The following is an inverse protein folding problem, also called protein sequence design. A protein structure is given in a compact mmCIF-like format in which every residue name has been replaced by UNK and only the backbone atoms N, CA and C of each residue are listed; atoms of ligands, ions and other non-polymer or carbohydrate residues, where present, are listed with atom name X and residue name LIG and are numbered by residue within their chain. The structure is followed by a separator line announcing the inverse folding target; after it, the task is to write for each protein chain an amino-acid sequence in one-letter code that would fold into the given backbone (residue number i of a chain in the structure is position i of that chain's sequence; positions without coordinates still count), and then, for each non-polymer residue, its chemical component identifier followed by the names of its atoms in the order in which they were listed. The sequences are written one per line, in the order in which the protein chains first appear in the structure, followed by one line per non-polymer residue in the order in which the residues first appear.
data_IF_987824303788
#
_entry.id   IF_987824303788
#
_cell.length_a   1.000
_cell.length_b   1.000
_cell.length_c   1.000
_cell.angle_alpha   90.00
_cell.angle_beta   90.00
_cell.angle_gamma   90.00
#
_symmetry.space_group_name_H-M   'P 1'
#
loop_
_entity.id
_entity.type
_entity.pdbx_description
1 polymer ?
#
# COMPACT_ATOMS: atom_id res chain seq x y z
N UNK A 1 -14.95 2.57 11.48
CA UNK A 1 -14.78 0.96 11.10
C UNK A 1 -14.88 0.32 9.41
N UNK A 2 -13.73 0.00 8.73
CA UNK A 2 -13.74 0.03 7.77
C UNK A 2 -15.06 -1.01 6.89
N UNK A 3 -15.25 -0.57 5.31
CA UNK A 3 -16.62 -1.33 4.95
C UNK A 3 -16.08 -2.85 4.85
N UNK A 4 -14.87 -3.35 5.02
CA UNK A 4 -14.55 -4.26 5.02
C UNK A 4 -14.07 -5.00 6.50
N UNK A 5 -15.03 -5.60 7.02
CA UNK A 5 -14.74 -6.01 8.47
C UNK A 5 -13.51 -7.38 8.38
N UNK A 6 -12.79 -7.33 7.55
CA UNK A 6 -11.90 -8.10 7.22
C UNK A 6 -10.56 -8.03 7.49
N UNK A 7 -10.24 -8.70 8.57
CA UNK A 7 -9.22 -8.50 10.17
C UNK A 7 -8.40 -9.83 8.87
N UNK A 8 -7.41 -8.92 7.94
CA UNK A 8 -6.49 -9.57 6.72
C UNK A 8 -4.82 -9.70 7.73
N UNK A 9 -4.68 -8.78 8.35
CA UNK A 9 -3.32 -9.22 8.37
C UNK A 9 -3.38 -9.30 10.07
N UNK A 10 -4.03 -8.81 10.78
CA UNK A 10 -4.10 -9.53 12.11
C UNK A 10 -5.59 -9.22 12.54
N UNK A 11 -5.68 -9.79 14.41
CA UNK A 11 -7.17 -9.91 14.54
C UNK A 11 -7.45 -8.33 14.87
N UNK A 12 -6.48 -7.21 15.63
CA UNK A 12 -6.75 -6.07 15.86
C UNK A 12 -5.53 -4.80 15.08
N UNK A 13 -5.49 -3.44 15.45
CA UNK A 13 -5.08 -2.87 14.81
C UNK A 13 -3.81 -3.11 15.22
N UNK A 14 -2.15 -2.68 14.44
CA UNK A 14 -0.90 -3.10 15.30
C UNK A 14 -0.73 -4.12 15.95
N UNK A 15 -1.73 -5.66 15.57
CA UNK A 15 -1.28 -6.65 16.41
C UNK A 15 -1.39 -7.50 15.02
N UNK A 16 0.06 -8.06 14.59
CA UNK A 16 -0.20 -9.15 13.00
C UNK A 16 -0.50 -10.58 13.63
N UNK A 17 -0.90 -11.07 12.90
CA UNK A 17 -0.94 -13.00 13.17
C UNK A 17 0.56 -13.55 13.32
N UNK A 18 0.53 -14.45 13.88
CA UNK A 18 1.89 -14.87 14.28
C UNK A 18 2.67 -15.76 12.74
N UNK A 19 1.48 -16.33 12.08
CA UNK A 19 1.57 -17.08 10.69
C UNK A 19 1.85 -16.16 9.95
N UNK A 20 1.88 -14.98 9.83
CA UNK A 20 1.89 -14.01 8.39
C UNK A 20 2.93 -14.38 7.51
N UNK A 21 4.29 -14.41 8.28
CA UNK A 21 5.36 -15.16 7.35
C UNK A 21 4.57 -16.39 6.77
N UNK A 22 4.36 -16.90 7.01
CA UNK A 22 3.93 -18.62 6.24
C UNK A 22 2.91 -18.26 5.24
N UNK A 23 1.65 -17.31 5.64
CA UNK A 23 0.60 -16.95 4.85
C UNK A 23 1.12 -16.48 3.48
N UNK A 24 2.22 -15.44 3.83
CA UNK A 24 2.62 -14.27 2.24
C UNK A 24 3.81 -15.37 1.49
N UNK A 25 4.17 -16.30 1.93
CA UNK A 25 5.63 -16.82 1.71
C UNK A 25 4.45 -18.03 0.86
N UNK A 26 3.36 -18.64 0.96
CA UNK A 26 2.41 -19.36 0.46
C UNK A 26 1.85 -18.32 -0.51
N UNK A 27 1.22 -17.10 -0.42
CA UNK A 27 0.84 -16.40 -1.60
C UNK A 27 1.52 -16.56 -2.47
N UNK A 28 3.05 -16.02 -2.29
CA UNK A 28 4.00 -16.14 -3.30
C UNK A 28 4.24 -17.12 -4.37
N UNK A 29 4.42 -18.09 -3.18
CA UNK A 29 4.89 -19.77 -4.12
C UNK A 29 3.41 -20.05 -4.80
N UNK A 30 2.18 -19.76 -4.56
CA UNK A 30 0.78 -20.14 -5.12
C UNK A 30 1.24 -19.31 -6.77
N UNK A 31 1.15 -18.16 -6.19
CA UNK A 31 1.17 -16.92 -6.97
C UNK A 31 2.19 -17.13 -8.64
N UNK A 32 3.11 -18.04 -8.42
CA UNK A 32 3.68 -18.23 -9.31
C UNK A 32 3.00 -19.88 -9.93
N UNK A 33 2.63 -20.68 -9.72
CA UNK A 33 1.95 -21.34 -10.21
C UNK A 33 0.91 -21.29 -11.17
N UNK A 34 0.30 -20.26 -11.03
CA UNK A 34 -1.32 -20.08 -11.37
C UNK A 34 -0.89 -19.56 -13.13
N UNK A 35 -0.32 -19.06 -13.57
CA UNK A 35 0.33 -19.00 -15.22
C UNK A 35 -0.02 -19.96 -15.76
N UNK A 36 1.20 -20.53 -15.34
CA UNK A 36 0.79 -22.60 -15.73
C UNK A 36 0.05 -23.47 -15.61
N UNK A 37 -1.05 -23.04 -14.63
CA UNK A 37 -1.75 -24.32 -14.47
C UNK A 37 -2.98 -24.11 -14.33
N UNK A 38 -3.63 -22.89 -13.90
CA UNK A 38 -4.70 -22.37 -14.41
C UNK A 38 -5.13 -22.47 -15.87
N UNK A 39 -6.21 -22.93 -16.42
CA UNK A 39 -7.08 -22.23 -17.97
C UNK A 39 -8.05 -21.11 -17.53
N UNK A 40 -7.83 -20.33 -18.12
CA UNK A 40 -8.65 -19.03 -18.36
C UNK A 40 -9.34 -18.81 -19.67
N UNK A 41 -10.52 -19.02 -19.69
CA UNK A 41 -10.72 -18.98 -21.01
C UNK A 41 -11.83 -18.06 -21.35
N UNK A 42 -12.05 -16.79 -20.32
CA UNK A 42 -13.38 -15.60 -20.34
C UNK A 42 -12.91 -15.17 -21.57
N UNK A 43 -11.57 -14.86 -21.87
CA UNK A 43 -11.15 -13.52 -23.06
C UNK A 43 -11.38 -14.15 -24.10
N UNK A 44 -11.89 -13.62 -25.18
CA UNK A 44 -12.43 -13.88 -26.40
C UNK A 44 -11.13 -14.10 -27.17
N UNK A 45 -9.96 -13.10 -26.93
CA UNK A 45 -8.83 -13.57 -27.63
C UNK A 45 -7.21 -14.54 -27.31
N UNK A 46 -8.02 -14.94 -26.12
CA UNK A 46 -6.86 -15.55 -24.87
C UNK A 46 -7.43 -16.79 -24.49
N UNK A 47 -6.82 -17.95 -24.09
CA UNK A 47 -7.40 -19.41 -23.40
C UNK A 47 -6.46 -20.34 -23.25
N UNK A 48 -6.62 -20.96 -22.49
CA UNK A 48 -5.78 -21.96 -21.55
C UNK A 48 -5.28 -21.29 -20.60
N UNK A 49 -3.40 -21.89 -20.16
CA UNK A 49 -2.88 -20.82 -19.07
C UNK A 49 -2.24 -19.71 -19.40
N UNK A 50 -1.95 -18.65 -19.05
CA UNK A 50 -1.17 -17.73 -19.13
C UNK A 50 0.20 -17.89 -20.37
N UNK A 51 0.83 -18.64 -19.50
CA UNK A 51 2.69 -19.47 -20.28
C UNK A 51 3.05 -18.75 -18.97
N UNK A 52 4.49 -19.18 -19.87
CA UNK A 52 5.72 -18.32 -18.82
C UNK A 52 6.00 -17.06 -19.42
N UNK A 53 6.14 -16.43 -20.42
CA UNK A 53 6.13 -15.17 -20.79
C UNK A 53 5.38 -14.22 -20.12
N UNK A 54 5.59 -13.37 -18.51
CA UNK A 54 5.09 -12.97 -18.07
C UNK A 54 5.73 -11.80 -17.17
N UNK A 55 4.80 -10.84 -16.96
CA UNK A 55 5.25 -9.42 -16.11
C UNK A 55 4.76 -9.95 -15.23
N UNK A 56 5.62 -10.03 -13.72
CA UNK A 56 4.62 -10.21 -12.57
C UNK A 56 4.94 -8.79 -11.66
N UNK A 57 3.86 -8.19 -11.46
CA UNK A 57 3.78 -6.91 -10.56
C UNK A 57 3.43 -7.59 -9.18
N UNK A 58 4.57 -7.24 -8.31
CA UNK A 58 4.47 -7.32 -6.99
C UNK A 58 3.63 -6.44 -5.94
N UNK A 59 3.41 -6.12 -5.29
CA UNK A 59 2.37 -4.75 -4.31
C UNK A 59 2.77 -5.17 -2.94
N UNK A 60 4.11 -4.38 -3.00
CA UNK A 60 4.22 -4.35 -1.15
C UNK A 60 5.34 -5.32 -0.52
N UNK A 61 5.33 -5.53 0.52
CA UNK A 61 6.17 -6.23 1.89
C UNK A 61 5.93 -7.51 1.44
N UNK A 62 4.71 -8.13 1.53
CA UNK A 62 3.62 -9.37 1.08
C UNK A 62 4.06 -10.18 -0.02
N UNK A 63 4.46 -9.28 -0.86
CA UNK A 63 5.18 -10.26 -2.00
C UNK A 63 6.30 -10.05 -2.25
N UNK A 64 7.25 -9.38 -1.39
CA UNK A 64 8.03 -9.32 -1.63
C UNK A 64 9.81 -10.51 -1.89
N UNK A 65 8.84 -12.16 -1.42
CA UNK A 65 9.50 -12.82 -1.61
C UNK A 65 9.45 -13.69 -3.27
N UNK A 66 8.20 -13.54 -4.22
CA UNK A 66 8.55 -13.75 -5.05
C UNK A 66 9.21 -13.90 -6.36
N UNK A 67 10.31 -13.00 -6.42
CA UNK A 67 11.01 -12.97 -7.16
C UNK A 67 12.32 -13.51 -6.65
N UNK A 68 12.80 -13.98 -6.02
CA UNK A 68 13.51 -14.66 -4.79
C UNK A 68 13.38 -16.40 -4.88
N UNK A 69 11.79 -16.89 -5.49
CA UNK A 69 11.11 -17.93 -5.79
C UNK A 69 11.08 -18.06 -7.41
N UNK A 70 11.20 -17.40 -8.14
CA UNK A 70 10.99 -17.02 -9.00
C UNK A 70 12.22 -17.51 -9.85
N UNK A 71 13.51 -16.98 -9.40
CA UNK A 71 14.95 -17.00 -9.74
C UNK A 71 15.61 -18.27 -8.99
N UNK A 72 14.76 -19.07 -7.28
CA UNK A 72 14.94 -19.83 -6.66
C UNK A 72 14.77 -21.40 -7.94
N UNK A 73 13.47 -20.98 -7.90
CA UNK A 73 13.02 -22.90 -7.97
C UNK A 73 12.69 -22.92 -9.49
N UNK A 74 12.10 -21.70 -10.12
CA UNK A 74 11.89 -21.83 -11.63
C UNK A 74 12.59 -21.57 -12.70
N UNK A 75 13.70 -20.77 -12.72
CA UNK A 75 14.69 -20.11 -13.59
C UNK A 75 15.38 -21.43 -13.99
N UNK A 76 16.15 -21.16 -12.15
CA UNK A 76 16.95 -22.11 -12.10
C UNK A 76 16.79 -23.68 -12.80
N UNK A 77 15.71 -23.96 -13.09
CA UNK A 77 15.34 -25.33 -13.74
C UNK A 77 14.50 -25.10 -14.94
N UNK A 78 15.05 -24.18 -15.70
CA UNK A 78 15.00 -23.30 -17.37
C UNK A 78 13.14 -23.16 -17.23
N UNK A 79 12.75 -22.95 -16.30
CA UNK A 79 10.77 -22.41 -16.43
C UNK A 79 11.05 -20.58 -16.20
N UNK A 80 9.93 -20.15 -16.99
CA UNK A 80 10.00 -18.86 -16.89
C UNK A 80 11.13 -17.67 -16.94
N UNK A 81 12.22 -18.35 -17.92
CA UNK A 81 13.51 -17.54 -18.36
C UNK A 81 13.25 -16.25 -18.97
N UNK A 82 12.02 -15.89 -19.40
CA UNK A 82 12.11 -14.40 -19.74
C UNK A 82 11.51 -13.90 -18.85
N UNK A 83 10.50 -14.56 -18.18
CA UNK A 83 9.54 -13.31 -17.30
C UNK A 83 10.78 -12.80 -16.23
N UNK A 84 9.45 -11.40 -16.03
CA UNK A 84 10.27 -10.25 -15.09
C UNK A 84 9.33 -10.08 -14.21
N UNK A 85 9.94 -9.23 -13.20
CA UNK A 85 9.04 -8.52 -12.15
C UNK A 85 9.48 -7.20 -11.72
N UNK A 86 8.29 -6.72 -11.89
CA UNK A 86 8.27 -5.51 -10.83
C UNK A 86 7.81 -5.65 -10.07
N UNK A 87 8.25 -4.52 -8.73
CA UNK A 87 8.16 -4.35 -7.33
C UNK A 87 7.51 -3.09 -7.30
N UNK A 88 6.39 -2.74 -6.87
CA UNK A 88 5.60 -1.75 -6.77
C UNK A 88 5.37 -1.33 -5.20
N UNK A 89 6.29 -0.05 -4.31
CA UNK A 89 5.79 0.29 -3.49
C UNK A 89 4.72 1.08 -2.84
N UNK A 90 3.84 1.06 -1.94
CA UNK A 90 3.05 1.41 -1.82
C UNK A 90 2.81 2.34 -0.68
N UNK A 91 3.64 1.67 0.10
CA UNK A 91 3.93 2.33 1.59
C UNK A 91 5.02 1.69 2.37
N UNK A 92 6.16 2.53 2.07
CA UNK A 92 7.75 1.79 2.69
C UNK A 92 7.18 1.98 4.46
N UNK A 93 6.78 2.39 4.74
CA UNK A 93 6.18 1.64 6.41
C UNK A 93 6.13 0.70 6.65
N UNK A 94 5.78 -0.17 5.93
CA UNK A 94 5.98 -1.89 6.48
C UNK A 94 6.62 -2.74 5.27
N UNK A 95 7.49 -3.29 6.20
CA UNK A 95 8.43 -3.71 5.22
C UNK A 95 8.75 -5.15 5.45
N UNK A 96 8.24 -6.08 6.27
CA UNK A 96 8.33 -7.63 6.70
C UNK A 96 9.76 -7.11 7.09
N UNK A 97 9.60 -6.78 8.07
CA UNK A 97 11.02 -6.65 9.17
C UNK A 97 10.34 -8.45 10.26
N UNK A 98 11.46 -9.31 10.26
CA UNK A 98 10.85 -10.05 10.55
C UNK A 98 12.47 -10.76 11.61
N UNK A 99 12.11 -11.96 12.68
CA UNK A 99 13.52 -12.36 13.21
C UNK A 99 14.18 -13.09 12.08
N UNK A 100 15.91 -12.57 12.39
CA UNK A 100 16.75 -13.07 11.56
C UNK A 100 16.80 -14.70 11.00
N UNK A 101 16.74 -15.38 12.40
CA UNK A 101 16.54 -16.72 12.27
C UNK A 101 15.01 -17.42 11.54
N UNK A 102 14.44 -16.79 11.12
CA UNK A 102 13.63 -16.95 10.05
C UNK A 102 13.72 -17.27 8.65
N UNK A 103 14.95 -16.80 8.37
CA UNK A 103 15.11 -16.94 6.94
C UNK A 103 15.39 -18.53 6.65
N UNK A 104 15.59 -19.66 7.26
CA UNK A 104 15.36 -20.84 7.11
C UNK A 104 14.33 -21.26 6.56
N UNK A 105 13.10 -20.67 7.56
CA UNK A 105 11.46 -21.43 7.39
C UNK A 105 11.30 -20.90 5.96
N UNK A 106 11.68 -19.74 5.27
CA UNK A 106 11.33 -19.49 3.69
C UNK A 106 11.74 -20.80 2.67
N UNK A 107 12.68 -21.36 2.91
CA UNK A 107 13.23 -22.51 2.38
C UNK A 107 13.83 -21.62 0.92
N UNK A 108 14.58 -21.34 0.79
CA UNK A 108 15.65 -19.89 0.36
C UNK A 108 16.83 -20.32 0.27
N UNK A 109 17.79 -20.91 -1.17
CA UNK A 109 19.10 -21.06 -0.61
C UNK A 109 19.75 -19.59 0.10
N UNK A 110 20.51 -19.87 0.75
CA UNK A 110 21.72 -18.97 1.14
C UNK A 110 22.11 -18.00 0.35
N UNK A 111 22.37 -17.71 -1.18
CA UNK A 111 22.97 -16.85 -1.65
C UNK A 111 21.87 -15.56 -1.94
N UNK A 112 20.37 -15.82 -1.21
CA UNK A 112 19.65 -14.94 -1.18
C UNK A 112 19.24 -14.01 0.44
N UNK A 113 20.46 -14.64 0.82
CA UNK A 113 20.38 -14.35 2.36
C UNK A 113 20.88 -12.63 2.18
N UNK A 114 21.62 -12.38 2.15
CA UNK A 114 22.37 -11.07 2.17
C UNK A 114 20.73 -10.08 1.43
N UNK A 115 20.23 -10.25 0.64
CA UNK A 115 19.14 -9.66 0.11
C UNK A 115 17.94 -9.16 1.25
N UNK A 116 18.07 -10.25 2.08
CA UNK A 116 17.12 -10.15 3.52
C UNK A 116 17.93 -9.33 4.31
N UNK A 117 19.04 -9.34 4.46
CA UNK A 117 19.76 -9.05 6.03
C UNK A 117 19.44 -7.18 6.11
N UNK A 118 19.08 -7.33 7.07
CA UNK A 118 19.10 -5.64 7.45
C UNK A 118 19.55 -5.70 9.05
N UNK A 119 20.49 -4.80 9.23
CA UNK A 119 19.86 -4.07 10.81
C UNK A 119 18.74 -2.92 10.95
N UNK A 120 17.96 -3.67 11.37
CA UNK A 120 16.45 -2.71 12.14
C UNK A 120 16.68 -1.95 13.25
N UNK A 121 16.90 -0.60 13.58
CA UNK A 121 16.88 0.49 14.43
C UNK A 121 17.41 1.78 14.54
N UNK A 122 17.34 2.17 13.25
CA UNK A 122 18.06 3.70 13.18
C UNK A 122 16.99 4.68 14.22
N UNK A 123 17.19 5.33 15.28
CA UNK A 123 16.51 6.23 15.83
C UNK A 123 15.24 5.30 17.08
N UNK A 124 15.54 3.76 17.39
CA UNK A 124 14.86 3.07 18.00
C UNK A 124 15.50 2.50 19.17
N UNK A 125 15.00 2.25 20.29
CA UNK A 125 15.77 2.23 21.26
C UNK A 125 15.90 0.46 21.61
N UNK A 126 16.03 0.05 20.37
CA UNK A 126 16.38 -1.60 20.18
C UNK A 126 16.95 -1.08 18.72
N UNK A 127 18.33 -1.60 18.54
CA UNK A 127 18.98 -2.08 17.70
C UNK A 127 19.10 -3.64 17.34
N UNK A 128 18.54 -4.18 16.51
CA UNK A 128 18.65 -5.87 15.77
C UNK A 128 18.96 -6.04 14.66
N UNK A 129 19.91 -7.27 13.87
CA UNK A 129 19.69 -7.88 13.02
C UNK A 129 18.12 -8.68 12.48
N UNK A 130 17.43 -8.28 11.94
CA UNK A 130 16.61 -8.80 10.98
C UNK A 130 16.32 -9.46 9.26
N UNK A 131 15.51 -10.07 9.03
CA UNK A 131 15.40 -9.83 7.79
C UNK A 131 14.26 -9.10 7.33
N UNK A 132 14.43 -8.43 6.59
CA UNK A 132 13.63 -7.62 5.22
C UNK A 132 12.88 -7.77 4.20
N UNK A 133 11.61 -8.23 3.91
CA UNK A 133 10.97 -8.84 2.62
C UNK A 133 11.36 -7.68 1.83
N UNK A 134 10.80 -6.39 2.11
CA UNK A 134 10.51 -5.30 1.14
C UNK A 134 12.17 -4.81 0.29
N UNK A 135 13.22 -5.10 1.62
CA UNK A 135 14.49 -4.87 0.84
C UNK A 135 14.91 -6.31 -0.31
N UNK A 136 14.87 -7.45 -0.21
CA UNK A 136 14.56 -8.34 -0.73
C UNK A 136 14.17 -8.17 -1.88
N UNK A 137 12.45 -7.90 -1.89
CA UNK A 137 11.95 -7.48 -3.10
C UNK A 137 12.54 -6.57 -4.38
N UNK A 138 12.64 -5.64 -3.70
CA UNK A 138 13.71 -3.99 -4.35
C UNK A 138 15.04 -4.68 -4.96
N UNK A 139 15.75 -5.75 -4.11
CA UNK A 139 16.66 -6.20 -4.67
C UNK A 139 16.80 -7.16 -6.14
N UNK A 140 15.97 -7.91 -5.44
CA UNK A 140 15.74 -8.68 -6.58
C UNK A 140 14.96 -8.77 -7.96
N UNK A 141 13.84 -7.71 -7.53
CA UNK A 141 12.88 -6.61 -9.26
C UNK A 141 13.75 -6.80 -9.93
N UNK A 142 13.29 -6.39 -11.51
CA UNK A 142 14.06 -5.95 -12.61
C UNK A 142 13.06 -4.88 -12.71
N UNK A 143 12.40 -4.57 -12.19
CA UNK A 143 12.04 -2.98 -11.72
C UNK A 143 11.67 -2.33 -10.42
N UNK A 144 11.77 -1.37 -9.78
CA UNK A 144 11.38 -0.93 -9.04
C UNK A 144 10.19 0.42 -9.55
N UNK A 145 8.97 0.34 -8.54
CA UNK A 145 7.71 1.30 -9.19
C UNK A 145 7.29 1.88 -7.75
N UNK A 146 6.44 3.00 -7.26
CA UNK A 146 6.21 3.31 -6.61
C UNK A 146 4.65 4.06 -7.00
N UNK A 147 3.95 4.92 -6.38
CA UNK A 147 2.50 5.52 -6.43
C UNK A 147 2.66 7.02 -6.47
N UNK A 148 3.71 7.84 -6.91
CA UNK A 148 3.84 9.20 -7.46
C UNK A 148 5.16 9.26 -7.49
N UNK A 149 5.46 10.50 -8.69
CA UNK A 149 6.83 10.57 -9.05
C UNK A 149 7.60 11.65 -7.76
N UNK A 150 6.84 12.26 -7.09
CA UNK A 150 7.13 13.27 -5.91
C UNK A 150 7.60 12.30 -5.13
N UNK A 151 7.04 11.39 -4.58
CA UNK A 151 6.76 10.24 -3.27
C UNK A 151 8.30 9.14 -3.58
N UNK A 152 8.73 8.94 -4.76
CA UNK A 152 9.88 8.38 -5.55
C UNK A 152 11.03 9.32 -5.03
N UNK A 153 11.02 10.73 -5.78
CA UNK A 153 11.76 11.40 -4.60
C UNK A 153 12.39 11.62 -3.03
N UNK A 154 11.38 11.92 -2.81
CA UNK A 154 11.25 11.45 -1.07
C UNK A 154 11.67 10.02 -0.62
N UNK A 155 11.37 9.29 -1.11
CA UNK A 155 11.82 7.69 -0.65
C UNK A 155 13.61 7.51 -1.04
N UNK A 156 13.88 8.12 -1.83
CA UNK A 156 15.81 8.23 -2.21
C UNK A 156 16.36 9.54 -1.75
N UNK A 157 15.68 10.03 -0.91
CA UNK A 157 16.02 11.69 -0.18
C UNK A 157 16.74 11.36 0.88
N UNK A 158 16.84 10.62 1.71
CA UNK A 158 17.58 10.22 3.34
C UNK A 158 16.45 8.97 3.88
N UNK A 159 17.25 8.61 4.42
CA UNK A 159 16.97 7.53 6.12
C UNK A 159 15.72 7.56 6.80
N UNK A 160 15.50 8.88 6.39
CA UNK A 160 13.95 8.74 7.61
C UNK A 160 12.36 8.95 6.70
N UNK A 161 12.68 9.04 5.54
CA UNK A 161 11.65 9.29 4.30
C UNK A 161 11.43 8.01 3.99
N UNK A 162 13.22 7.23 3.73
CA UNK A 162 12.97 5.61 3.34
C UNK A 162 12.64 4.95 3.64
N UNK A 163 12.63 5.44 5.06
CA UNK A 163 12.48 4.17 6.25
C UNK A 163 13.78 3.07 6.18
N UNK A 164 14.84 3.28 6.19
CA UNK A 164 16.27 3.05 6.54
C UNK A 164 16.83 1.91 5.15
N UNK A 165 15.97 2.37 3.85
CA UNK A 165 15.59 1.83 2.49
C UNK A 165 16.18 2.73 1.21
N UNK A 166 16.42 3.91 1.67
CA UNK A 166 16.68 5.17 1.01
C UNK A 166 18.08 4.62 0.13
N UNK A 167 19.00 4.26 0.29
CA UNK A 167 20.48 3.85 -0.08
C UNK A 167 20.29 3.08 -1.14
N UNK A 168 19.36 1.75 -0.94
CA UNK A 168 18.76 0.40 -1.89
C UNK A 168 18.47 1.26 -2.77
N UNK A 169 17.19 1.59 -2.54
CA UNK A 169 16.03 1.97 -3.70
C UNK A 169 17.34 3.06 -4.77
N UNK A 170 18.26 4.04 -4.12
CA UNK A 170 18.94 5.08 -5.09
C UNK A 170 19.84 3.93 -6.22
N UNK A 171 20.48 2.85 -5.24
CA UNK A 171 21.22 2.02 -6.19
C UNK A 171 20.52 1.08 -7.08
N UNK A 172 19.23 0.56 -7.11
CA UNK A 172 18.53 0.11 -7.90
C UNK A 172 17.79 1.13 -9.29
N UNK A 173 17.39 2.23 -8.82
CA UNK A 173 16.58 3.11 -9.33
C UNK A 173 14.97 2.64 -8.77
N UNK A 174 14.36 3.72 -8.37
CA UNK A 174 12.84 3.85 -8.47
C UNK A 174 12.00 4.71 -9.39
N UNK A 175 11.07 4.30 -9.89
CA UNK A 175 9.82 5.31 -11.16
C UNK A 175 8.75 5.41 -10.14
N UNK A 176 8.18 6.41 -9.98
CA UNK A 176 7.05 6.77 -9.46
C UNK A 176 6.06 7.11 -10.49
N UNK A 177 4.77 6.60 -10.49
CA UNK A 177 3.65 6.61 -11.65
C UNK A 177 2.37 7.29 -10.38
N UNK A 178 1.71 8.27 -10.54
CA UNK A 178 0.40 8.61 -10.39
C UNK A 178 -0.38 7.73 -10.16
N UNK A 179 -1.55 7.05 -8.83
CA UNK A 179 -2.70 6.46 -9.29
C UNK A 179 -3.42 7.26 -9.51
N UNK A 180 -4.48 6.22 -10.30
CA UNK A 180 -5.91 6.55 -10.84
C UNK A 180 -6.76 6.52 -9.60
N UNK A 181 -8.11 6.66 -10.35
CA UNK A 181 -9.15 6.30 -8.93
C UNK A 181 -10.33 6.12 -9.53
N UNK A 182 -11.24 4.91 -9.48
CA UNK A 182 -12.91 4.37 -9.67
C UNK A 182 -13.49 5.63 -9.89
N UNK A 183 -14.10 6.39 -11.47
CA UNK A 183 -14.81 7.39 -11.68
C UNK A 183 -15.95 6.30 -11.62
N UNK A 184 -16.62 5.55 -11.12
CA UNK A 184 -17.73 4.63 -11.15
C UNK A 184 -18.38 4.67 -10.26
N UNK A 185 -17.10 4.45 -9.37
CA UNK A 185 -17.48 4.21 -7.95
C UNK A 185 -17.55 5.55 -6.86
N UNK A 186 -16.69 6.64 -7.31
CA UNK A 186 -16.72 8.03 -7.24
C UNK A 186 -17.03 9.46 -8.18
N UNK A 187 -18.12 9.00 -8.58
CA UNK A 187 -19.24 10.02 -9.46
C UNK A 187 -19.73 10.56 -8.61
N UNK A 188 -20.25 12.10 -9.13
CA UNK A 188 -20.97 13.18 -8.00
C UNK A 188 -22.26 13.07 -8.65
N UNK A 189 -22.21 12.49 -9.51
CA UNK A 189 -23.75 12.63 -10.73
C UNK A 189 -24.51 11.06 -10.33
N UNK A 190 -23.74 10.13 -10.45
CA UNK A 190 -24.20 9.12 -9.71
C UNK A 190 -24.06 8.17 -8.73
N UNK A 191 -23.43 9.16 -7.79
CA UNK A 191 -23.62 8.61 -6.27
C UNK A 191 -24.67 8.47 -5.71
N UNK A 192 -24.77 7.38 -5.08
CA UNK A 192 -25.64 6.93 -4.18
C UNK A 192 -25.58 7.44 -2.92
N UNK A 193 -24.87 7.87 -2.04
CA UNK A 193 -25.11 8.24 -0.84
C UNK A 193 -25.12 9.63 -0.92
N UNK A 194 -24.97 10.36 -2.33
CA UNK A 194 -25.10 11.44 -1.50
C UNK A 194 -26.57 12.26 -1.76
N UNK A 195 -26.88 13.03 -1.04
CA UNK A 195 -28.50 13.58 -0.98
C UNK A 195 -28.63 14.24 -2.20
N UNK A 196 -27.80 15.30 -2.94
CA UNK A 196 -27.90 15.42 -4.06
C UNK A 196 -27.33 15.39 -4.87
N UNK A 197 -26.75 14.39 -5.92
CA UNK A 197 -26.07 14.09 -7.20
C UNK A 197 -25.59 16.11 -7.94
N UNK A 198 -24.78 16.06 -8.47
CA UNK A 198 -23.98 17.21 -8.95
C UNK A 198 -23.21 16.98 -9.75
N UNK A 199 -22.99 17.86 -10.93
CA UNK A 199 -21.97 18.26 -11.63
C UNK A 199 -21.13 19.52 -11.53
N UNK A 200 -20.39 19.46 -12.93
CA UNK A 200 -19.44 20.80 -12.29
C UNK A 200 -19.91 22.64 -12.99
N UNK A 201 -21.15 22.35 -13.30
CA UNK A 201 -22.06 23.25 -13.63
C UNK A 201 -23.06 23.37 -12.13
N UNK A 202 -23.56 22.58 -11.46
CA UNK A 202 -24.68 22.50 -10.08
C UNK A 202 -23.89 22.13 -9.04
N UNK A 203 -22.69 22.45 -9.28
CA UNK A 203 -21.41 22.04 -8.01
C UNK A 203 -21.50 22.49 -6.86
N UNK A 204 -21.72 24.41 -7.10
CA UNK A 204 -22.11 24.98 -5.70
C UNK A 204 -23.18 24.90 -5.18
N UNK A 205 -24.52 24.72 -5.94
CA UNK A 205 -25.85 24.01 -5.14
C UNK A 205 -26.05 22.95 -4.82
N UNK A 206 -25.38 22.25 -5.31
CA UNK A 206 -25.30 20.51 -5.13
C UNK A 206 -24.59 20.03 -3.27
N UNK A 207 -23.31 20.98 -3.53
CA UNK A 207 -22.44 20.76 -2.52
C UNK A 207 -22.97 21.80 -1.55
N UNK A 208 -23.87 22.63 -1.45
CA UNK A 208 -24.12 23.43 -0.45
C UNK A 208 -25.26 22.66 0.09
N UNK A 209 -25.98 21.80 -0.49
CA UNK A 209 -26.94 20.73 -0.13
C UNK A 209 -26.54 19.78 0.85
N UNK A 210 -25.47 18.74 0.17
CA UNK A 210 -25.13 18.26 0.74
C UNK A 210 -24.16 18.49 2.34
N UNK A 211 -23.48 20.03 2.25
CA UNK A 211 -23.08 20.09 3.16
C UNK A 211 -23.98 20.09 4.70
N UNK A 212 -25.16 20.86 4.21
CA UNK A 212 -26.44 21.24 4.74
C UNK A 212 -27.11 19.28 5.47
N UNK A 213 -26.77 19.06 4.61
CA UNK A 213 -26.94 17.39 5.10
C UNK A 213 -26.12 16.78 6.20
N UNK A 214 -24.78 16.68 5.95
CA UNK A 214 -23.52 16.04 6.31
C UNK A 214 -23.92 17.02 7.68
N UNK A 215 -23.98 18.25 7.57
CA UNK A 215 -24.41 19.36 8.94
C UNK A 215 -25.12 18.00 10.36
N UNK A 216 -26.39 18.54 9.64
CA UNK A 216 -27.46 17.71 10.21
C UNK A 216 -27.02 16.31 10.57
N UNK A 217 -26.91 15.37 10.01
CA UNK A 217 -25.99 13.91 10.26
C UNK A 217 -24.83 13.88 11.40
N UNK A 218 -24.26 14.88 11.55
CA UNK A 218 -23.51 14.91 12.20
C UNK A 218 -23.78 15.27 13.64
N UNK A 219 -24.75 16.34 13.68
CA UNK A 219 -25.49 17.01 14.56
C UNK A 219 -24.68 18.68 14.99
N UNK A 220 -23.94 19.08 13.91
CA UNK A 220 -23.84 20.56 13.85
C UNK A 220 -24.60 21.29 13.56
N UNK A 221 -24.98 22.97 13.80
CA UNK A 221 -25.59 23.96 13.10
C UNK A 221 -25.40 23.55 12.00
N UNK A 222 -26.70 23.88 11.49
CA UNK A 222 -26.69 23.75 9.72
C UNK A 222 -26.90 25.16 9.37
N UNK A 223 -25.64 25.75 8.94
CA UNK A 223 -25.47 26.61 8.45
C UNK A 223 -24.18 26.52 7.03
N UNK A 224 -24.95 27.00 5.76
CA UNK A 224 -23.76 26.28 4.58
C UNK A 224 -23.10 27.65 4.46
N UNK A 225 -22.82 28.88 4.78
CA UNK A 225 -21.88 29.84 5.01
C UNK A 225 -20.96 29.56 5.57
N UNK A 226 -21.16 28.86 6.66
CA UNK A 226 -19.78 28.76 8.09
C UNK A 226 -19.33 27.17 7.56
N UNK A 227 -17.62 27.56 6.64
CA UNK A 227 -16.25 26.49 6.80
C UNK A 227 -16.67 25.95 6.92
N UNK A 228 -16.36 24.25 6.35
CA UNK A 228 -16.63 22.85 6.84
C UNK A 228 -15.00 22.13 6.50
N UNK A 229 -14.38 21.53 7.32
CA UNK A 229 -13.12 20.69 7.17
C UNK A 229 -13.93 19.58 7.56
N UNK A 230 -12.95 18.60 6.64
CA UNK A 230 -12.83 17.14 6.76
C UNK A 230 -12.08 16.52 6.84
N UNK A 231 -11.80 15.84 7.81
CA UNK A 231 -10.23 14.78 7.94
C UNK A 231 -11.10 13.21 7.55
N UNK A 232 -10.60 12.37 6.60
CA UNK A 232 -11.05 11.01 5.92
C UNK A 232 -9.71 10.41 6.20
N UNK A 233 -9.32 9.52 7.41
CA UNK A 233 -8.27 8.71 7.37
C UNK A 233 -8.06 7.70 8.95
N UNK A 234 -7.08 6.74 8.22
CA UNK A 234 -6.70 5.96 9.50
C UNK A 234 -6.29 7.19 10.31
N UNK A 235 -6.78 6.39 12.11
CA UNK A 235 -6.48 7.27 12.79
C UNK A 235 -4.45 6.78 12.81
N UNK A 236 -3.46 6.90 12.27
CA UNK A 236 -2.03 6.32 12.28
C UNK A 236 -1.59 7.94 12.30
N UNK A 237 -0.45 7.53 12.48
CA UNK A 237 0.93 8.62 13.20
C UNK A 237 0.78 9.28 11.66
N UNK A 238 1.25 8.23 10.50
CA UNK A 238 1.09 8.71 8.87
C UNK A 238 0.31 9.73 8.51
N UNK A 239 -0.85 9.87 9.11
CA UNK A 239 -1.88 10.80 8.46
C UNK A 239 -1.86 12.00 9.66
N UNK A 240 -1.34 12.07 10.46
CA UNK A 240 -1.10 13.02 11.55
C UNK A 240 -2.60 13.27 12.21
N UNK A 241 -3.20 12.49 12.44
CA UNK A 241 -4.61 13.20 13.08
C UNK A 241 -4.30 13.44 14.64
N UNK A 242 -3.35 13.12 15.18
CA UNK A 242 -2.69 13.78 16.62
C UNK A 242 -2.36 15.47 16.37
N UNK A 243 -1.36 16.00 15.12
CA UNK A 243 -1.29 17.15 14.84
C UNK A 243 -2.79 17.83 14.26
N UNK A 244 -3.91 16.93 14.01
CA UNK A 244 -5.17 17.99 13.41
C UNK A 244 -5.96 17.82 15.15
N UNK A 245 -6.16 17.26 15.81
CA UNK A 245 -6.62 17.22 17.21
C UNK A 245 -5.97 18.27 17.69
N UNK A 246 -4.72 18.56 17.90
CA UNK A 246 -4.06 19.34 18.50
C UNK A 246 -4.25 21.00 17.72
N UNK A 247 -4.71 20.99 16.54
CA UNK A 247 -4.98 22.20 16.10
C UNK A 247 -6.01 22.35 16.36
N UNK A 248 -6.96 21.88 16.75
CA UNK A 248 -8.60 22.09 16.87
C UNK A 248 -8.65 23.31 17.64
N UNK A 249 -8.18 23.54 18.72
CA UNK A 249 -8.95 24.77 19.93
C UNK A 249 -8.25 26.34 19.40
N UNK A 250 -7.00 26.09 18.82
CA UNK A 250 -6.68 27.26 17.94
C UNK A 250 -7.57 27.68 16.77
N UNK A 251 -8.04 26.80 15.63
CA UNK A 251 -8.71 27.71 14.85
C UNK A 251 -10.39 27.66 14.83
N UNK A 252 -10.49 26.50 15.88
CA UNK A 252 -12.40 26.81 16.70
C UNK A 252 -12.33 28.09 17.57
N UNK A 253 -11.16 28.88 18.14
CA UNK A 253 -11.28 30.39 18.77
C UNK A 253 -11.10 31.18 17.81
N UNK A 254 -10.64 31.25 16.72
CA UNK A 254 -10.21 32.38 15.61
C UNK A 254 -11.03 31.96 14.74
N UNK A 255 -11.50 31.70 14.41
CA UNK A 255 -12.31 31.29 13.40
C UNK A 255 -14.16 30.60 13.71
N UNK A 256 -14.74 30.87 12.55
CA UNK A 256 -16.15 30.48 12.76
C UNK A 256 -16.40 29.06 11.77
N UNK A 257 -15.56 28.44 12.17
CA UNK A 257 -15.45 27.04 11.15
C UNK A 257 -15.80 25.88 11.77
N UNK A 258 -16.32 24.61 11.29
CA UNK A 258 -16.54 23.35 11.56
C UNK A 258 -16.18 22.43 11.42
N UNK A 259 -15.37 21.37 12.04
CA UNK A 259 -14.64 20.48 11.55
C UNK A 259 -15.01 18.99 12.09
N UNK A 260 -15.30 18.25 10.85
CA UNK A 260 -15.37 16.60 11.15
C UNK A 260 -14.12 15.86 10.74
N UNK A 261 -14.10 14.86 11.68
CA UNK A 261 -13.09 13.77 11.73
C UNK A 261 -13.93 12.59 11.34
N UNK A 262 -13.64 11.33 10.36
CA UNK A 262 -14.34 10.66 9.69
C UNK A 262 -13.12 9.11 9.87
#
# INVERSE_FOLDING_TARGET
RGKTKEKIYGPDAGTDYEDNQQRFSLLCQAALEVPRILDLNNNPHFSGPYGEDVVFVCNDWHTGLLACYLKSNYQSNGIYRTAKVAFCIHNISYQGRFSFDDFAQLNLPDRFKSSFDFIDGYDKPVEGRKINWMKAGILQADKVLTVSPYYAEELISGEARGCELDNIMRLTGITGIVNGMDVSEWDPIKDKFLTVNYDVTTALEGKALNKEALQAEVGLPVDRKVPLVAFIGRLEEQKGPDVMIAAIPEIVKEEDVQIVLL
#
